data_IF_617644097932
#
_entry.id   IF_617644097932
#
_cell.length_a   1.000
_cell.length_b   1.000
_cell.length_c   1.000
_cell.angle_alpha   90.00
_cell.angle_beta   90.00
_cell.angle_gamma   90.00
#
_symmetry.space_group_name_H-M   'P 1'
#
loop_
_entity.id
_entity.type
_entity.pdbx_description
1 polymer ?
#
# COMPACT_ATOMS: atom_id res chain seq x y z
N UNK A 1 15.94 5.69 -19.35
CA UNK A 1 16.73 6.10 -17.84
C UNK A 1 17.18 4.29 -17.06
N UNK A 2 18.64 4.12 -16.74
CA UNK A 2 19.02 3.31 -15.85
C UNK A 2 18.28 3.37 -14.50
N UNK A 3 18.26 2.36 -13.56
CA UNK A 3 18.09 2.35 -12.20
C UNK A 3 18.73 3.23 -11.56
N UNK A 4 19.83 3.51 -11.61
CA UNK A 4 20.39 4.65 -10.07
C UNK A 4 20.25 5.54 -11.19
N UNK A 5 19.82 6.55 -12.08
CA UNK A 5 19.37 7.72 -12.14
C UNK A 5 17.88 7.85 -11.38
N UNK A 6 16.62 7.15 -11.67
CA UNK A 6 15.74 6.73 -11.24
C UNK A 6 15.76 7.17 -9.38
N UNK A 7 16.65 6.07 -8.77
CA UNK A 7 16.95 6.43 -7.50
C UNK A 7 17.34 7.50 -6.92
N UNK A 8 18.19 8.43 -7.79
CA UNK A 8 18.89 9.83 -7.64
C UNK A 8 17.74 10.83 -7.96
N UNK A 9 16.58 10.45 -8.34
CA UNK A 9 15.25 11.36 -8.27
C UNK A 9 14.97 11.32 -7.66
N UNK A 10 15.09 10.14 -6.54
CA UNK A 10 13.48 10.20 -5.57
C UNK A 10 14.57 10.69 -4.78
N UNK A 11 16.04 10.25 -4.47
CA UNK A 11 16.85 10.22 -3.21
C UNK A 11 17.84 11.14 -3.08
N UNK A 12 17.86 12.61 -2.71
CA UNK A 12 18.86 13.44 -2.71
C UNK A 12 19.43 12.96 -1.82
N UNK A 13 21.65 12.70 -2.16
CA UNK A 13 22.02 11.97 -1.29
C UNK A 13 22.65 13.37 -0.20
N UNK A 14 21.82 13.19 1.16
CA UNK A 14 22.68 14.22 1.97
C UNK A 14 24.03 13.97 2.85
N UNK A 15 25.29 14.53 2.59
CA UNK A 15 26.31 14.30 3.25
C UNK A 15 26.00 15.08 4.31
N UNK A 16 25.98 14.32 5.58
CA UNK A 16 26.06 15.00 6.90
C UNK A 16 27.35 15.20 7.19
N UNK A 17 28.21 16.83 6.86
CA UNK A 17 28.68 16.82 7.53
C UNK A 17 28.87 17.26 9.21
N UNK A 18 29.37 16.48 10.03
CA UNK A 18 29.76 15.99 11.51
C UNK A 18 30.68 17.53 11.89
N UNK A 19 29.73 18.33 12.45
CA UNK A 19 30.10 19.72 13.46
C UNK A 19 30.42 19.21 15.11
N UNK A 20 31.74 18.63 15.47
CA UNK A 20 31.44 18.59 16.86
C UNK A 20 31.66 19.84 17.71
N UNK A 21 30.39 20.23 18.67
CA UNK A 21 30.76 20.82 19.98
C UNK A 21 29.34 21.99 20.22
N UNK A 22 28.72 21.64 20.92
CA UNK A 22 28.05 22.23 22.09
C UNK A 22 27.03 21.39 22.57
N UNK A 23 27.55 21.13 24.12
CA UNK A 23 26.60 20.15 24.81
C UNK A 23 25.20 20.53 25.38
N UNK A 24 24.07 20.00 24.92
CA UNK A 24 22.84 20.66 25.18
C UNK A 24 22.47 19.07 26.34
N UNK A 25 22.10 19.56 27.28
CA UNK A 25 21.35 18.12 28.19
C UNK A 25 19.96 17.28 27.31
N UNK A 26 20.73 16.35 26.77
CA UNK A 26 19.88 15.30 26.29
C UNK A 26 18.95 15.18 27.48
N UNK A 27 17.97 15.41 27.12
CA UNK A 27 16.23 14.85 26.95
C UNK A 27 16.68 13.59 26.12
N UNK A 28 16.16 12.62 26.30
CA UNK A 28 16.34 11.20 25.59
C UNK A 28 15.59 11.41 24.63
N UNK A 29 16.02 11.96 23.12
CA UNK A 29 15.03 11.89 21.75
C UNK A 29 15.50 10.91 21.37
N UNK A 30 14.19 10.39 22.00
CA UNK A 30 13.90 8.38 20.96
C UNK A 30 13.10 9.15 20.00
N UNK A 31 14.04 8.69 18.88
CA UNK A 31 13.73 8.70 17.72
C UNK A 31 12.28 7.81 17.48
N UNK A 32 11.28 9.00 16.78
CA UNK A 32 10.14 8.29 16.41
C UNK A 32 10.28 7.22 15.64
N UNK A 33 9.34 6.15 15.55
CA UNK A 33 9.47 5.23 14.41
C UNK A 33 8.34 5.69 13.31
N UNK A 34 9.53 4.94 12.26
CA UNK A 34 8.87 5.10 10.64
C UNK A 34 8.03 4.49 10.75
N UNK A 35 6.77 4.59 9.66
CA UNK A 35 5.68 3.90 9.87
C UNK A 35 5.63 3.90 7.84
N UNK A 36 4.73 2.76 7.79
CA UNK A 36 4.09 2.51 6.25
C UNK A 36 2.78 2.39 6.34
N UNK A 37 2.07 2.92 5.14
CA UNK A 37 1.03 2.86 5.19
C UNK A 37 0.84 2.94 3.55
N UNK A 38 0.24 2.04 3.03
CA UNK A 38 -0.09 1.12 1.34
C UNK A 38 -1.78 1.40 1.72
N UNK A 39 -1.81 2.36 0.70
CA UNK A 39 -3.31 2.78 0.11
C UNK A 39 -3.80 1.84 -1.14
N UNK A 40 -4.42 0.98 -1.42
CA UNK A 40 -4.65 0.65 -2.84
C UNK A 40 -6.18 0.91 -3.42
N UNK A 41 -6.62 1.77 -4.29
CA UNK A 41 -7.90 1.75 -4.90
C UNK A 41 -8.22 0.58 -6.42
N UNK A 42 -9.02 0.87 -6.84
CA UNK A 42 -9.88 -0.29 -8.08
C UNK A 42 -9.58 0.40 -9.16
N UNK A 43 -9.10 -0.01 -10.37
CA UNK A 43 -9.66 0.11 -11.53
C UNK A 43 -8.63 1.38 -12.06
N UNK A 44 -7.26 1.32 -11.77
CA UNK A 44 -6.43 2.31 -12.24
C UNK A 44 -6.50 3.82 -11.97
N UNK A 45 -6.09 4.71 -13.12
CA UNK A 45 -6.37 5.97 -13.36
C UNK A 45 -6.60 6.43 -14.40
N UNK A 46 -7.53 7.59 -14.62
CA UNK A 46 -8.45 8.36 -16.01
C UNK A 46 -6.78 9.16 -15.95
N UNK A 47 -5.84 8.79 -16.75
CA UNK A 47 -4.13 9.34 -16.53
C UNK A 47 -4.46 10.84 -17.36
N UNK A 48 -4.93 10.99 -18.42
CA UNK A 48 -5.24 12.67 -19.00
C UNK A 48 -5.90 13.30 -17.75
N UNK A 49 -6.76 13.55 -16.76
CA UNK A 49 -7.14 13.87 -15.69
C UNK A 49 -6.49 13.94 -14.58
N UNK A 50 -5.56 12.73 -13.91
CA UNK A 50 -4.96 12.48 -13.00
C UNK A 50 -3.29 13.82 -13.36
N UNK A 51 -2.94 13.10 -14.67
CA UNK A 51 -1.05 13.73 -14.75
C UNK A 51 -1.48 15.21 -14.60
N UNK A 52 -0.25 15.71 -14.09
CA UNK A 52 0.45 16.99 -14.14
C UNK A 52 0.79 17.34 -15.20
N UNK A 53 1.07 18.00 -16.06
CA UNK A 53 1.22 18.64 -17.35
C UNK A 53 1.69 20.30 -18.09
N UNK A 54 2.39 20.82 -17.51
CA UNK A 54 2.55 22.66 -17.33
C UNK A 54 3.02 22.48 -18.74
N UNK A 55 2.68 24.07 -19.43
CA UNK A 55 2.51 23.93 -20.41
C UNK A 55 4.19 23.98 -21.13
N UNK A 56 4.08 23.77 -22.19
CA UNK A 56 5.42 23.93 -22.58
C UNK A 56 6.97 23.01 -23.10
N UNK A 57 6.51 22.15 -21.32
CA UNK A 57 7.08 20.93 -21.38
C UNK A 57 7.45 19.68 -22.36
N UNK A 58 8.27 19.11 -22.64
CA UNK A 58 8.42 18.28 -23.69
C UNK A 58 8.30 16.43 -23.11
N UNK A 59 7.02 16.20 -23.49
CA UNK A 59 7.04 14.60 -23.58
C UNK A 59 8.06 13.81 -23.67
N UNK A 60 8.89 13.95 -24.78
CA UNK A 60 9.70 13.01 -24.97
C UNK A 60 10.96 13.07 -24.28
N UNK A 61 11.20 13.44 -23.26
CA UNK A 61 13.00 13.33 -22.48
C UNK A 61 12.07 13.34 -20.84
N UNK A 62 12.78 12.79 -19.84
CA UNK A 62 12.47 12.67 -18.65
C UNK A 62 12.61 14.14 -18.01
N UNK A 63 11.64 14.68 -17.23
CA UNK A 63 11.36 15.77 -16.16
C UNK A 63 10.81 15.66 -15.07
N UNK A 64 11.66 16.97 -14.30
CA UNK A 64 10.96 16.78 -13.16
C UNK A 64 10.78 18.18 -12.82
N UNK A 65 9.53 18.32 -11.70
CA UNK A 65 9.00 19.76 -11.21
C UNK A 65 8.74 20.01 -9.93
N UNK A 66 8.94 21.31 -9.22
CA UNK A 66 8.50 21.57 -7.75
C UNK A 66 7.02 21.58 -7.61
N UNK A 67 6.53 20.81 -7.48
CA UNK A 67 4.59 20.94 -6.54
C UNK A 67 4.78 22.20 -6.66
N UNK A 68 5.18 22.87 -5.40
CA UNK A 68 5.00 23.88 -4.47
C UNK A 68 4.89 25.14 -5.50
N UNK A 69 5.66 25.38 -7.10
CA UNK A 69 6.09 26.22 -7.77
C UNK A 69 5.06 26.65 -8.56
N UNK A 70 3.95 25.15 -8.39
CA UNK A 70 2.65 25.41 -9.37
C UNK A 70 1.41 25.56 -8.86
N UNK A 71 0.93 26.72 -9.86
CA UNK A 71 -0.61 27.37 -9.26
C UNK A 71 -1.58 26.30 -9.26
N UNK A 72 -2.53 26.70 -8.19
CA UNK A 72 -3.90 25.82 -7.93
C UNK A 72 -4.74 24.95 -9.27
N UNK A 73 -4.65 26.27 -10.75
CA UNK A 73 -5.11 26.16 -11.73
C UNK A 73 -4.56 25.48 -12.91
N UNK A 74 -3.04 24.73 -12.09
CA UNK A 74 -2.04 24.27 -13.40
C UNK A 74 -2.51 22.88 -12.35
N UNK A 75 -2.59 22.44 -11.57
CA UNK A 75 -3.28 21.52 -10.81
C UNK A 75 -3.87 20.19 -11.67
N UNK A 76 -3.71 19.28 -11.75
CA UNK A 76 -5.22 17.81 -11.73
C UNK A 76 -5.97 18.14 -11.55
N UNK A 77 -7.42 18.00 -12.26
CA UNK A 77 -8.39 18.26 -11.74
C UNK A 77 -8.59 16.47 -10.63
N UNK A 78 -8.34 16.06 -10.93
CA UNK A 78 -8.41 14.35 -10.21
C UNK A 78 -7.74 14.85 -9.06
N UNK A 79 -5.97 14.89 -8.79
CA UNK A 79 -5.29 15.82 -7.87
C UNK A 79 -5.49 17.18 -6.92
N UNK A 80 -6.49 17.93 -7.42
CA UNK A 80 -6.63 19.21 -6.74
C UNK A 80 -7.11 19.14 -5.02
N UNK A 81 -7.99 18.09 -4.93
CA UNK A 81 -8.28 17.94 -3.76
C UNK A 81 -6.72 17.80 -2.36
N UNK A 82 -5.54 17.28 -3.06
CA UNK A 82 -4.16 17.15 -2.58
C UNK A 82 -3.27 18.72 -2.84
N UNK A 83 -3.49 19.64 -3.47
CA UNK A 83 -2.89 20.79 -3.47
C UNK A 83 -2.87 21.40 -2.50
N UNK A 84 -3.18 21.52 -1.28
CA UNK A 84 -2.99 21.82 0.37
C UNK A 84 -1.62 21.36 0.69
N UNK A 85 -1.59 20.02 0.17
CA UNK A 85 -0.31 18.95 0.94
C UNK A 85 0.87 18.68 -0.46
N UNK A 86 0.92 19.62 -0.91
CA UNK A 86 2.00 19.38 -2.24
C UNK A 86 3.29 19.32 -1.90
N UNK A 87 3.97 19.93 -0.80
CA UNK A 87 4.71 19.70 -0.31
C UNK A 87 5.53 18.52 0.24
N UNK A 88 4.59 17.50 0.57
CA UNK A 88 4.44 16.12 0.88
C UNK A 88 4.55 14.83 -0.18
N UNK A 89 3.75 15.92 -1.41
CA UNK A 89 3.93 14.55 -2.32
C UNK A 89 5.08 14.21 -3.22
N UNK A 90 4.81 13.39 -3.57
CA UNK A 90 5.63 12.75 -5.43
C UNK A 90 5.08 12.20 -5.83
N UNK A 91 4.96 12.89 -6.95
CA UNK A 91 4.14 11.68 -7.86
C UNK A 91 4.96 11.51 -9.17
N UNK A 92 5.06 10.27 -9.37
CA UNK A 92 5.32 9.47 -10.07
C UNK A 92 4.35 9.12 -11.42
N UNK A 93 5.20 9.38 -12.49
CA UNK A 93 4.39 9.12 -13.60
C UNK A 93 5.34 8.60 -14.86
N UNK A 94 4.62 7.54 -15.40
CA UNK A 94 5.31 6.69 -16.36
C UNK A 94 6.15 5.69 -16.20
N UNK A 95 5.50 5.32 -14.59
CA UNK A 95 6.00 3.78 -14.50
C UNK A 95 5.45 2.61 -15.24
N UNK A 96 5.36 1.57 -15.14
CA UNK A 96 4.37 0.41 -15.71
C UNK A 96 4.22 -0.89 -14.91
N UNK A 97 3.19 -1.46 -14.80
CA UNK A 97 3.33 -2.96 -14.09
C UNK A 97 3.87 -3.60 -15.24
N UNK A 98 5.22 -4.10 -15.55
CA UNK A 98 5.89 -4.68 -16.20
C UNK A 98 5.94 -6.08 -15.84
N UNK A 99 6.18 -5.97 -14.57
CA UNK A 99 6.12 -7.75 -14.78
C UNK A 99 5.07 -8.81 -14.42
N UNK A 100 3.59 -7.80 -14.39
CA UNK A 100 2.20 -8.22 -14.79
C UNK A 100 1.92 -8.47 -16.35
N UNK A 101 2.25 -8.08 -17.12
CA UNK A 101 2.61 -8.54 -18.47
C UNK A 101 3.12 -9.36 -18.65
N UNK A 102 4.07 -9.99 -17.62
CA UNK A 102 5.29 -11.35 -18.44
C UNK A 102 4.32 -12.53 -17.35
N UNK A 103 3.04 -12.72 -16.71
CA UNK A 103 2.46 -12.79 -16.22
C UNK A 103 1.27 -13.50 -16.86
N UNK A 104 1.04 -14.41 -18.08
CA UNK A 104 0.06 -14.91 -18.93
C UNK A 104 -1.15 -15.40 -18.50
N UNK A 105 -1.07 -15.92 -17.16
CA UNK A 105 -1.89 -16.68 -16.44
C UNK A 105 -2.70 -15.91 -15.60
N UNK A 106 -3.93 -16.61 -15.75
CA UNK A 106 -5.47 -15.62 -14.81
C UNK A 106 -5.84 -14.50 -15.91
N UNK A 107 -6.90 -13.80 -14.97
CA UNK A 107 -7.60 -12.81 -15.32
C UNK A 107 -6.60 -11.25 -14.99
N UNK A 108 -6.75 -10.45 -15.81
CA UNK A 108 -6.08 -9.18 -15.99
C UNK A 108 -5.86 -8.68 -14.27
N UNK A 109 -6.90 -8.77 -13.59
CA UNK A 109 -7.20 -8.13 -12.53
C UNK A 109 -6.41 -9.11 -11.45
N UNK A 110 -6.55 -10.45 -11.50
CA UNK A 110 -5.49 -11.18 -10.23
C UNK A 110 -4.49 -11.87 -10.57
N UNK A 111 -3.91 -11.33 -11.44
CA UNK A 111 -2.46 -10.95 -11.67
C UNK A 111 -2.06 -9.92 -10.96
N UNK A 112 -2.59 -8.71 -11.54
CA UNK A 112 -2.01 -7.29 -11.23
C UNK A 112 -2.50 -7.20 -9.22
N UNK A 113 -3.22 -7.26 -8.98
CA UNK A 113 -3.28 -7.25 -7.63
C UNK A 113 -2.11 -8.06 -6.90
N UNK A 114 -1.65 -9.08 -7.25
CA UNK A 114 -0.07 -9.66 -6.78
C UNK A 114 0.85 -8.74 -7.23
N UNK A 115 0.77 -8.51 -8.60
CA UNK A 115 1.99 -7.70 -9.25
C UNK A 115 2.46 -5.99 -8.76
N UNK A 116 1.46 -5.79 -8.42
CA UNK A 116 1.31 -4.43 -8.05
C UNK A 116 1.90 -3.94 -7.18
N UNK A 117 2.04 -4.94 -5.68
CA UNK A 117 2.31 -5.14 -4.47
C UNK A 117 3.46 -5.99 -4.54
N UNK A 118 3.65 -6.95 -4.98
CA UNK A 118 4.73 -7.54 -4.80
C UNK A 118 5.92 -7.70 -6.23
N UNK A 119 5.41 -7.36 -7.30
CA UNK A 119 6.39 -6.82 -8.30
C UNK A 119 6.62 -8.63 -8.91
N UNK A 120 6.18 -9.82 -8.21
CA UNK A 120 6.41 -11.13 -8.91
C UNK A 120 4.91 -11.60 -9.38
N UNK A 121 5.14 -13.21 -9.32
CA UNK A 121 4.56 -13.64 -10.29
C UNK A 121 3.08 -14.39 -9.40
N UNK A 122 2.16 -14.29 -10.06
CA UNK A 122 0.98 -14.80 -9.08
C UNK A 122 0.88 -16.35 -9.51
N UNK A 123 0.07 -17.38 -8.49
CA UNK A 123 0.09 -18.46 -7.85
C UNK A 123 -1.69 -18.99 -8.40
N UNK A 124 -1.91 -19.21 -9.11
CA UNK A 124 -3.55 -20.21 -9.01
C UNK A 124 -4.14 -21.14 -9.10
N UNK A 125 -2.91 -22.09 -8.48
CA UNK A 125 -3.08 -23.17 -8.33
C UNK A 125 -3.92 -23.75 -7.13
N UNK A 126 -4.68 -22.56 -6.72
CA UNK A 126 -5.33 -23.11 -5.65
C UNK A 126 -6.95 -22.41 -6.10
N UNK A 127 -7.47 -22.11 -4.99
CA UNK A 127 -9.26 -21.99 -5.35
C UNK A 127 -9.33 -20.20 -5.31
N UNK A 128 -8.34 -19.32 -4.79
CA UNK A 128 -7.89 -18.30 -4.54
C UNK A 128 -6.48 -17.47 -4.90
N UNK A 129 -6.31 -16.51 -5.58
CA UNK A 129 -5.23 -15.90 -6.35
C UNK A 129 -4.19 -16.12 -5.19
N UNK A 130 -3.03 -16.62 -5.07
CA UNK A 130 -1.82 -15.96 -4.30
C UNK A 130 -0.91 -15.35 -5.24
N UNK A 131 0.11 -14.82 -4.03
CA UNK A 131 1.71 -14.66 -4.40
C UNK A 131 2.48 -15.69 -4.77
N UNK A 132 3.66 -15.86 -5.23
CA UNK A 132 4.92 -16.14 -5.13
C UNK A 132 5.80 -15.65 -4.23
N UNK A 133 6.43 -14.49 -3.59
CA UNK A 133 6.24 -14.03 -2.56
C UNK A 133 5.69 -12.95 -1.76
N UNK A 134 6.64 -12.58 -1.06
CA UNK A 134 5.94 -11.20 0.23
C UNK A 134 5.65 -10.20 -0.48
N UNK A 135 4.39 -9.17 -0.29
CA UNK A 135 4.24 -8.06 -0.85
C UNK A 135 5.05 -6.71 0.01
N UNK A 136 5.00 -5.44 -0.52
CA UNK A 136 6.23 -4.47 -0.06
C UNK A 136 5.88 -4.35 1.47
N UNK A 137 4.43 -4.26 2.13
CA UNK A 137 3.90 -3.76 3.00
C UNK A 137 4.76 -5.08 4.38
N UNK A 138 4.87 -6.33 3.74
CA UNK A 138 4.66 -7.57 4.61
C UNK A 138 6.43 -7.29 4.81
N UNK A 139 7.31 -7.01 3.92
CA UNK A 139 8.74 -6.61 3.37
C UNK A 139 8.91 -6.09 4.47
N UNK A 140 8.64 -4.89 4.78
CA UNK A 140 8.68 -3.82 5.93
C UNK A 140 8.48 -4.14 7.01
N UNK A 141 7.17 -5.06 7.29
CA UNK A 141 6.86 -4.95 8.42
C UNK A 141 7.61 -6.15 9.77
N UNK A 142 8.31 -7.49 8.63
CA UNK A 142 9.31 -7.94 9.32
C UNK A 142 10.71 -7.21 9.22
N UNK A 143 10.74 -6.30 8.76
CA UNK A 143 11.90 -5.37 9.01
C UNK A 143 11.93 -4.42 9.96
N UNK A 144 10.59 -3.71 10.53
CA UNK A 144 10.37 -2.28 11.29
C UNK A 144 9.56 -2.43 12.36
N UNK A 145 8.62 -3.80 12.68
CA UNK A 145 7.89 -4.64 13.51
C UNK A 145 8.53 -4.90 14.34
N UNK A 146 7.69 -4.81 15.53
CA UNK A 146 8.16 -5.11 17.04
C UNK A 146 7.57 -6.81 17.08
N UNK A 147 8.42 -7.29 17.76
CA UNK A 147 8.19 -8.92 18.60
C UNK A 147 6.99 -8.91 19.09
N UNK A 148 6.38 -7.48 19.90
CA UNK A 148 5.67 -7.57 21.23
C UNK A 148 4.31 -6.74 20.22
N UNK A 149 4.11 -6.42 19.77
CA UNK A 149 3.11 -5.80 18.71
C UNK A 149 2.80 -6.63 17.33
N UNK A 150 1.55 -6.02 16.53
CA UNK A 150 0.88 -6.55 15.51
C UNK A 150 1.90 -6.05 14.67
N UNK A 151 2.66 -6.76 13.51
CA UNK A 151 3.80 -7.10 12.49
C UNK A 151 2.94 -5.74 11.76
N UNK A 152 1.58 -6.16 11.40
CA UNK A 152 1.07 -5.29 10.11
C UNK A 152 -0.81 -5.46 10.59
N UNK A 153 -1.66 -4.22 10.07
CA UNK A 153 -2.33 -4.52 10.13
C UNK A 153 -3.86 -4.20 8.66
N UNK A 154 -3.89 -5.15 7.85
CA UNK A 154 -4.80 -5.43 6.64
C UNK A 154 -6.44 -5.39 7.02
N UNK A 155 -6.57 -3.97 6.33
CA UNK A 155 -8.00 -3.53 6.61
C UNK A 155 -8.43 -3.41 5.03
N UNK A 156 -9.59 -3.32 4.32
CA UNK A 156 -10.52 -3.19 3.77
C UNK A 156 -12.10 -1.65 3.65
N UNK A 157 -12.47 -2.06 2.74
CA UNK A 157 -13.40 -0.62 2.94
C UNK A 157 -14.15 -1.44 1.93
N UNK A 158 -14.02 -2.49 1.09
CA UNK A 158 -15.31 -3.23 0.38
C UNK A 158 -15.67 -4.27 1.09
N UNK A 159 -16.93 -3.94 1.11
CA UNK A 159 -18.22 -4.70 1.41
C UNK A 159 -18.59 -6.37 0.98
N UNK A 160 -18.15 -6.58 -0.51
CA UNK A 160 -18.93 -7.24 -0.83
C UNK A 160 -18.36 -8.78 -1.22
N UNK A 161 -17.28 -8.40 -0.13
CA UNK A 161 -16.30 -10.00 -0.12
C UNK A 161 -15.62 -10.11 1.07
N UNK A 162 -15.85 -11.08 1.34
CA UNK A 162 -15.96 -11.72 2.85
C UNK A 162 -13.98 -11.88 3.20
N UNK A 163 -13.33 -11.39 2.01
CA UNK A 163 -11.46 -11.69 2.06
C UNK A 163 -11.19 -9.89 1.44
N UNK A 164 -12.17 -9.05 0.99
CA UNK A 164 -11.49 -7.81 0.42
C UNK A 164 -11.11 -7.58 -0.97
N UNK A 165 -10.35 -7.13 -1.22
CA UNK A 165 -9.18 -7.15 -3.06
C UNK A 165 -8.27 -7.23 -1.48
N UNK A 166 -7.12 -8.28 -1.92
CA UNK A 166 -5.88 -8.47 -0.88
C UNK A 166 -4.51 -7.25 -1.36
N UNK A 167 -3.88 -6.76 -0.51
CA UNK A 167 -2.53 -6.17 -1.10
C UNK A 167 -1.48 -6.53 -0.66
N UNK A 168 -1.97 -7.40 0.99
CA UNK A 168 -1.23 -8.24 1.52
C UNK A 168 -0.87 -9.55 1.15
N UNK A 169 0.54 -9.92 1.03
CA UNK A 169 0.79 -10.93 0.92
C UNK A 169 2.06 -11.66 1.70
N UNK A 170 1.46 -12.17 2.82
CA UNK A 170 2.84 -13.21 3.30
C UNK A 170 4.15 -13.72 2.80
N UNK A 171 5.55 -14.02 3.94
CA UNK A 171 6.53 -14.41 3.56
C UNK A 171 6.48 -15.64 1.95
N UNK A 172 5.49 -16.61 2.44
CA UNK A 172 5.52 -17.96 1.81
C UNK A 172 4.42 -17.13 0.23
N UNK A 173 3.92 -16.11 0.03
CA UNK A 173 3.26 -15.25 -0.64
C UNK A 173 1.53 -16.13 -0.52
N UNK A 174 1.35 -16.22 0.31
CA UNK A 174 -0.38 -16.56 0.93
C UNK A 174 -0.79 -15.06 1.43
N UNK A 175 -2.20 -14.57 0.90
CA UNK A 175 -2.98 -13.48 0.75
C UNK A 175 -3.31 -13.46 2.31
N UNK A 176 -2.89 -12.69 3.19
CA UNK A 176 -3.26 -12.11 4.37
C UNK A 176 -4.96 -11.78 4.41
N UNK A 177 -5.61 -12.32 5.06
CA UNK A 177 -6.95 -12.08 5.83
C UNK A 177 -7.20 -10.76 5.75
N UNK A 178 -7.95 -9.78 5.46
CA UNK A 178 -8.64 -8.30 5.50
C UNK A 178 -9.53 -8.20 6.49
N UNK A 179 -9.38 -7.07 7.09
CA UNK A 179 -10.74 -6.38 8.10
C UNK A 179 -11.07 -5.17 7.45
N UNK A 180 -12.96 -5.89 7.13
CA UNK A 180 -13.49 -4.28 6.49
C UNK A 180 -14.91 -4.15 7.78
N UNK A 181 -14.57 -4.54 9.01
CA UNK A 181 -15.30 -3.98 10.03
C UNK A 181 -14.85 -3.15 10.78
N UNK A 182 -14.83 -1.83 10.81
CA UNK A 182 -14.13 -1.11 12.16
C UNK A 182 -14.65 -1.43 13.42
N UNK A 183 -15.32 -1.87 13.92
CA UNK A 183 -16.02 -2.24 14.70
C UNK A 183 -14.88 -3.86 15.42
N UNK A 184 -14.80 -4.27 14.64
CA UNK A 184 -13.93 -5.80 14.94
C UNK A 184 -12.27 -5.45 14.93
N UNK A 185 -11.84 -4.52 13.71
CA UNK A 185 -10.78 -3.84 13.98
C UNK A 185 -10.37 -3.31 15.00
N UNK A 186 -11.53 -1.75 15.80
CA UNK A 186 -10.84 -1.28 16.84
C UNK A 186 -11.03 -2.59 18.20
N UNK A 187 -11.62 -3.83 18.01
CA UNK A 187 -11.67 -4.73 19.05
C UNK A 187 -10.47 -5.64 19.10
N UNK A 188 -10.00 -5.84 18.15
CA UNK A 188 -8.79 -5.71 17.34
C UNK A 188 -7.38 -5.76 18.15
N UNK A 189 -7.57 -4.10 17.83
CA UNK A 189 -6.46 -3.34 18.62
C UNK A 189 -6.55 -2.97 19.93
N UNK A 190 -7.69 -2.37 20.35
CA UNK A 190 -7.58 -1.97 21.68
C UNK A 190 -9.15 -2.81 22.57
N UNK A 191 -9.57 -3.68 22.12
CA UNK A 191 -10.96 -3.79 22.78
C UNK A 191 -10.14 -4.74 24.20
N UNK A 192 -10.81 -4.70 25.45
CA UNK A 192 -10.39 -5.41 26.45
C UNK A 192 -9.73 -7.00 25.97
N UNK A 193 -8.68 -6.95 26.49
CA UNK A 193 -8.14 -8.65 26.39
C UNK A 193 -9.33 -9.37 27.45
N UNK A 194 -9.98 -10.04 26.60
CA UNK A 194 -10.63 -11.04 27.17
C UNK A 194 -9.74 -11.87 28.05
N UNK A 195 -10.47 -12.25 29.10
CA UNK A 195 -9.68 -12.86 30.47
C UNK A 195 -9.28 -13.91 29.83
N UNK A 196 -8.15 -14.71 30.10
CA UNK A 196 -7.52 -15.35 29.09
C UNK A 196 -8.30 -16.73 29.56
N UNK A 197 -8.83 -17.23 28.35
CA UNK A 197 -9.78 -17.82 27.65
C UNK A 197 -9.01 -19.29 28.37
N UNK A 198 -9.38 -20.44 28.89
CA UNK A 198 -8.82 -21.46 29.52
C UNK A 198 -8.25 -22.54 28.34
N UNK A 199 -9.10 -22.26 26.97
CA UNK A 199 -9.01 -22.92 25.84
C UNK A 199 -7.85 -21.79 25.24
N UNK A 200 -7.41 -20.65 25.09
CA UNK A 200 -6.14 -20.10 24.56
C UNK A 200 -4.94 -20.78 25.28
N UNK A 201 -4.22 -21.09 26.37
CA UNK A 201 -3.23 -21.38 26.88
C UNK A 201 -3.18 -23.06 26.08
N UNK A 202 -4.93 -24.15 26.06
CA UNK A 202 -4.74 -24.82 25.32
C UNK A 202 -4.28 -25.37 24.09
N UNK A 203 -4.84 -24.03 23.09
CA UNK A 203 -5.03 -24.22 21.78
C UNK A 203 -3.19 -23.64 21.53
N UNK A 204 -2.36 -23.00 22.14
CA UNK A 204 -1.13 -22.80 22.66
C UNK A 204 -0.28 -24.04 23.06
N UNK A 205 -0.80 -24.69 23.50
CA UNK A 205 -0.32 -26.50 23.59
C UNK A 205 -0.16 -27.12 22.28
N UNK A 206 -1.97 -26.87 22.08
CA UNK A 206 -2.51 -28.09 20.38
C UNK A 206 -1.24 -27.42 19.60
N UNK A 207 -1.27 -26.02 19.37
CA UNK A 207 -0.87 -25.87 18.25
C UNK A 207 1.11 -26.12 18.52
N UNK A 208 1.74 -25.93 19.46
CA UNK A 208 3.14 -26.38 19.64
C UNK A 208 3.18 -27.73 19.25
N UNK A 209 2.15 -29.00 20.00
CA UNK A 209 2.03 -30.27 19.61
C UNK A 209 2.05 -30.77 18.18
N UNK A 210 1.41 -29.86 17.64
CA UNK A 210 0.96 -30.13 16.00
C UNK A 210 2.36 -30.01 15.41
N UNK A 211 2.74 -28.37 15.71
CA UNK A 211 4.32 -27.76 15.04
C UNK A 211 5.43 -28.83 15.28
N UNK A 212 5.26 -29.47 16.44
CA UNK A 212 6.32 -30.85 16.96
C UNK A 212 6.39 -31.91 15.76
N UNK A 213 5.08 -32.07 15.64
CA UNK A 213 4.55 -33.53 15.25
C UNK A 213 4.76 -33.21 13.53
N UNK A 214 4.41 -32.55 12.86
CA UNK A 214 4.58 -31.77 11.39
C UNK A 214 6.16 -32.10 11.52
N UNK A 215 6.93 -31.19 12.55
CA UNK A 215 8.75 -31.32 12.35
C UNK A 215 8.97 -33.02 11.76
N UNK A 216 8.49 -33.56 12.55
CA UNK A 216 8.74 -35.39 12.71
C UNK A 216 8.00 -35.77 10.96
N UNK A 217 6.90 -35.10 10.35
CA UNK A 217 6.37 -35.72 9.09
C UNK A 217 7.25 -34.51 7.75
N UNK A 218 7.62 -33.80 8.05
CA UNK A 218 8.16 -32.67 6.96
C UNK A 218 9.17 -33.58 6.00
N UNK A 219 9.75 -34.27 6.91
CA UNK A 219 11.18 -35.03 5.56
C UNK A 219 10.51 -35.99 4.76
N UNK A 220 9.03 -36.14 5.23
CA UNK A 220 8.45 -37.15 4.20
C UNK A 220 7.44 -36.62 3.30
N UNK A 221 7.27 -35.04 3.40
CA UNK A 221 6.37 -34.48 2.43
C UNK A 221 7.21 -33.87 1.33
N UNK A 222 6.06 -33.99 0.19
CA UNK A 222 7.24 -33.15 -1.02
C UNK A 222 7.27 -31.46 -0.64
N UNK A 223 8.57 -31.06 -1.76
CA UNK A 223 8.25 -29.17 -1.56
C UNK A 223 7.41 -28.63 -1.09
N UNK A 224 6.00 -28.54 -2.36
CA UNK A 224 5.32 -27.89 -2.32
C UNK A 224 4.36 -27.91 -0.67
N UNK A 225 3.87 -29.58 -0.14
CA UNK A 225 3.47 -29.76 0.97
C UNK A 225 4.26 -29.36 1.92
N UNK A 226 5.15 -29.21 1.94
CA UNK A 226 5.98 -28.51 3.26
C UNK A 226 5.94 -27.32 3.51
N UNK A 227 5.85 -26.44 2.34
CA UNK A 227 5.74 -25.17 2.02
C UNK A 227 4.35 -24.22 2.49
N UNK A 228 3.45 -25.18 1.88
CA UNK A 228 2.22 -24.59 2.75
C UNK A 228 2.04 -25.20 4.13
N UNK A 229 2.53 -26.18 4.55
CA UNK A 229 2.26 -26.47 5.67
C UNK A 229 3.15 -25.24 6.81
N UNK A 230 4.36 -24.80 6.85
CA UNK A 230 5.54 -24.12 6.98
C UNK A 230 4.61 -22.89 7.37
N UNK A 231 4.45 -22.41 6.18
CA UNK A 231 3.64 -20.93 5.91
C UNK A 231 2.24 -21.02 6.82
N UNK A 232 1.68 -22.07 6.80
CA UNK A 232 0.26 -22.10 7.54
C UNK A 232 0.61 -22.12 9.43
N UNK A 233 1.48 -22.84 9.71
CA UNK A 233 2.24 -22.40 10.98
C UNK A 233 2.72 -21.45 11.17
N UNK A 234 3.33 -20.56 10.45
CA UNK A 234 3.80 -19.01 10.56
C UNK A 234 3.06 -17.97 11.02
N UNK A 235 2.15 -18.05 10.10
CA UNK A 235 0.92 -17.46 10.22
C UNK A 235 -0.08 -17.76 11.50
N UNK A 236 -0.21 -18.96 11.71
CA UNK A 236 -0.63 -19.32 13.22
C UNK A 236 0.30 -19.30 14.54
N UNK A 237 1.28 -18.91 14.76
CA UNK A 237 2.91 -18.49 15.55
C UNK A 237 2.19 -17.03 15.15
N UNK A 238 2.52 -16.04 14.03
CA UNK A 238 2.31 -14.93 14.38
C UNK A 238 1.21 -14.37 15.10
N UNK A 239 -0.22 -14.94 14.35
CA UNK A 239 -1.68 -14.57 15.29
C UNK A 239 -1.23 -14.73 16.67
N UNK A 240 -0.66 -15.86 17.15
CA UNK A 240 -0.62 -16.23 18.42
C UNK A 240 0.38 -15.42 19.55
N UNK A 241 1.50 -14.99 18.87
CA UNK A 241 2.02 -13.60 19.32
C UNK A 241 1.60 -12.26 19.52
N UNK A 242 0.90 -12.07 18.22
CA UNK A 242 0.42 -10.88 18.28
C UNK A 242 -0.74 -10.79 19.19
N UNK A 243 -2.07 -11.79 19.67
CA UNK A 243 -2.48 -11.61 20.85
C UNK A 243 -1.86 -11.95 22.28
N UNK A 244 -0.45 -11.97 22.43
CA UNK A 244 0.00 -11.98 23.85
C UNK A 244 0.61 -10.39 23.80
N UNK A 245 1.12 -10.16 22.75
CA UNK A 245 1.79 -8.40 22.64
C UNK A 245 0.76 -7.29 23.14
N UNK A 246 0.02 -7.76 22.69
CA UNK A 246 -1.16 -6.14 23.16
C UNK A 246 -1.92 -6.42 24.43
N UNK A 247 -1.62 -7.51 25.82
CA UNK A 247 -2.00 -7.55 26.53
C UNK A 247 -1.65 -5.85 27.73
N UNK A 248 -0.18 -5.86 27.12
CA UNK A 248 0.47 -4.60 27.78
C UNK A 248 0.62 -3.45 27.11
N UNK A 249 -0.28 -2.87 26.49
CA UNK A 249 -0.23 -1.78 25.84
C UNK A 249 -0.87 -0.56 26.57
N UNK A 250 0.37 0.09 26.97
CA UNK A 250 -0.04 1.34 27.67
C UNK A 250 -0.33 2.68 26.33
N UNK A 251 -1.74 3.07 26.02
CA UNK A 251 -2.20 3.99 25.20
C UNK A 251 -3.27 4.97 25.89
N UNK A 252 -2.42 6.16 25.78
CA UNK A 252 -3.43 6.95 26.40
C UNK A 252 -4.64 7.49 25.43
N UNK A 253 -4.49 7.34 23.83
CA UNK A 253 -4.91 8.00 22.82
C UNK A 253 -5.99 7.01 21.93
N UNK A 254 -6.20 5.69 23.28
CA UNK A 254 -7.53 5.05 23.09
C UNK A 254 -8.89 5.54 21.91
N UNK A 255 -9.24 5.57 20.69
CA UNK A 255 -10.36 6.55 20.45
C UNK A 255 -11.93 5.10 20.81
N UNK A 256 -13.11 5.97 20.82
CA UNK A 256 -14.23 4.94 21.44
C UNK A 256 -14.13 3.88 20.57
N UNK A 257 -14.88 3.22 21.36
CA UNK A 257 -15.13 2.20 19.83
C UNK A 257 -16.34 2.58 18.75
N UNK A 258 -16.20 2.69 17.47
CA UNK A 258 -17.11 3.29 16.70
C UNK A 258 -18.33 2.40 16.22
N UNK A 259 -19.29 2.71 16.30
CA UNK A 259 -20.35 2.35 15.90
C UNK A 259 -20.82 1.64 14.49
N UNK A 260 -21.58 0.78 14.12
CA UNK A 260 -21.89 0.33 13.23
C UNK A 260 -21.60 1.35 11.87
N UNK A 261 -20.88 1.39 10.75
CA UNK A 261 -20.85 2.67 9.97
C UNK A 261 -21.96 2.34 8.64
N UNK A 262 -22.24 3.31 8.74
CA UNK A 262 -24.01 3.81 8.12
C UNK A 262 -23.42 3.52 6.40
N UNK A 263 -22.27 3.69 6.15
CA UNK A 263 -22.30 4.25 4.46
C UNK A 263 -20.71 3.98 4.05
N UNK A 264 -19.98 4.09 2.98
CA UNK A 264 -18.71 3.71 2.42
C UNK A 264 -17.82 4.80 3.45
N UNK A 265 -18.12 6.38 3.28
CA UNK A 265 -17.10 7.62 3.96
C UNK A 265 -17.30 6.94 5.00
N UNK A 266 -18.53 6.79 5.63
CA UNK A 266 -18.02 6.79 7.27
C UNK A 266 -17.57 5.53 8.00
N UNK A 267 -17.51 4.73 6.78
CA UNK A 267 -16.25 3.44 7.20
C UNK A 267 -14.91 4.03 7.31
N UNK A 268 -14.89 4.78 5.58
CA UNK A 268 -13.28 5.22 5.59
C UNK A 268 -12.44 6.06 6.88
N UNK A 269 -13.99 6.73 7.06
CA UNK A 269 -13.38 7.83 8.43
C UNK A 269 -12.79 6.65 9.69
N UNK A 270 -14.06 5.93 10.14
CA UNK A 270 -13.49 5.12 10.97
C UNK A 270 -11.90 4.71 11.04
N UNK A 271 -12.19 3.97 9.94
CA UNK A 271 -10.96 3.01 9.63
C UNK A 271 -9.75 4.31 9.42
N UNK A 272 -9.80 5.29 9.07
CA UNK A 272 -8.32 5.98 9.26
C UNK A 272 -8.39 6.81 10.39
N UNK A 273 -9.31 6.81 11.57
CA UNK A 273 -9.07 7.03 12.96
C UNK A 273 -7.83 5.86 13.68
N UNK A 274 -8.84 4.41 13.75
CA UNK A 274 -7.94 3.07 13.95
C UNK A 274 -6.80 3.34 13.33
N UNK A 275 -6.25 3.74 12.17
CA UNK A 275 -5.24 4.09 11.69
C UNK A 275 -4.33 4.90 12.22
N UNK A 276 -5.02 6.19 12.25
CA UNK A 276 -4.04 7.13 13.37
C UNK A 276 -3.80 6.86 14.66
N UNK A 277 -4.79 6.21 15.65
CA UNK A 277 -4.63 5.66 16.93
C UNK A 277 -3.69 4.55 16.94
N UNK A 278 -3.65 3.36 15.95
CA UNK A 278 -2.36 2.56 15.80
C UNK A 278 -1.44 2.77 15.90
N UNK A 279 -1.05 3.25 14.78
CA UNK A 279 0.31 4.66 14.60
C UNK A 279 1.02 5.58 16.16
N UNK A 280 -0.37 6.23 16.99
CA UNK A 280 -0.03 7.14 17.75
C UNK A 280 0.28 5.71 19.08
N UNK A 281 -0.01 4.81 19.01
CA UNK A 281 -0.13 3.91 20.46
C UNK A 281 0.89 2.93 19.99
N UNK A 282 1.79 2.76 18.99
CA UNK A 282 2.93 2.19 18.03
C UNK A 282 2.05 0.44 18.29
N UNK A 283 0.84 0.45 18.05
CA UNK A 283 0.13 -0.83 18.22
C UNK A 283 1.11 -1.61 17.02
N UNK A 284 1.19 -0.86 15.31
CA UNK A 284 2.03 -1.76 14.49
C UNK A 284 2.80 -0.24 13.85
N UNK A 285 3.29 -0.94 12.59
CA UNK A 285 4.60 0.34 12.59
C UNK A 285 4.08 0.08 10.88
N UNK A 286 2.95 -0.91 10.39
CA UNK A 286 2.67 -0.94 8.52
C UNK A 286 1.46 -1.29 8.68
N UNK A 287 0.45 -0.83 7.81
CA UNK A 287 -0.85 -0.93 7.26
C UNK A 287 -0.92 -0.78 6.02
N UNK A 288 -1.75 -1.65 5.53
CA UNK A 288 -2.36 -1.58 4.18
C UNK A 288 -3.59 -1.85 4.09
N UNK A 289 -4.23 -0.43 3.29
CA UNK A 289 -6.01 -0.18 3.50
C UNK A 289 -6.23 -0.19 1.94
N UNK A 290 -7.15 -1.46 1.73
CA UNK A 290 -7.95 -1.37 0.41
C UNK A 290 -8.87 -0.29 0.76
N UNK A 291 -8.92 0.73 0.14
CA UNK A 291 -10.16 1.24 -0.74
C UNK A 291 -11.39 0.92 -1.35
N UNK A 292 -11.28 -0.45 -1.86
CA UNK A 292 -12.43 -0.91 -2.60
C UNK A 292 -13.17 -0.39 -3.50
N UNK A 293 -14.08 -0.77 -3.50
CA UNK A 293 -14.60 0.23 -4.68
C UNK A 293 -16.19 0.81 -4.08
N UNK A 294 -15.96 2.43 -4.58
CA UNK A 294 -17.44 3.11 -3.53
C UNK A 294 -18.35 3.03 -4.60
N UNK A 295 -19.44 2.95 -3.77
CA UNK A 295 -20.99 3.48 -4.32
C UNK A 295 -21.04 4.26 -5.40
N UNK A 296 -21.30 3.60 -6.16
CA UNK A 296 -21.44 5.24 -7.46
C UNK A 296 -21.95 6.21 -7.12
N UNK A 297 -23.65 5.97 -6.34
CA UNK A 297 -24.53 6.86 -5.85
C UNK A 297 -23.42 8.09 -5.24
N UNK A 298 -22.17 7.71 -4.02
CA UNK A 298 -21.73 7.83 -3.34
C UNK A 298 -20.79 9.49 -4.23
N UNK A 299 -20.52 9.16 -5.67
CA UNK A 299 -19.66 10.38 -6.38
C UNK A 299 -20.87 10.56 -7.44
N UNK A 300 -22.15 10.45 -7.42
CA UNK A 300 -23.01 11.06 -8.19
C UNK A 300 -23.70 10.29 -9.25
N UNK A 301 -23.13 9.10 -9.50
CA UNK A 301 -23.67 8.48 -10.89
C UNK A 301 -24.49 6.72 -10.34
N UNK A 302 -25.41 6.96 -9.00
CA UNK A 302 -26.22 6.10 -8.59
C UNK A 302 -27.01 5.44 -9.99
N UNK A 303 -27.67 6.52 -10.29
CA UNK A 303 -28.58 6.36 -11.31
C UNK A 303 -28.43 6.12 -12.72
N UNK A 304 -26.65 5.81 -12.49
CA UNK A 304 -26.60 5.24 -14.41
C UNK A 304 -26.01 4.09 -14.19
N UNK A 305 -25.65 3.33 -12.88
CA UNK A 305 -25.28 1.65 -12.92
C UNK A 305 -24.55 2.35 -11.16
N UNK A 306 -24.94 0.81 -10.31
CA UNK A 306 -24.42 0.20 -9.15
C UNK A 306 -22.88 -0.10 -9.29
N UNK A 307 -22.52 -0.51 -10.45
CA UNK A 307 -21.70 -1.24 -10.68
C UNK A 307 -20.19 -0.32 -11.49
N UNK A 308 -19.02 -0.01 -10.82
CA UNK A 308 -18.19 0.73 -11.09
C UNK A 308 -17.16 0.07 -11.98
N UNK A 309 -16.94 -1.07 -11.82
CA UNK A 309 -15.86 -1.76 -12.70
C UNK A 309 -16.35 -2.07 -14.28
N UNK A 310 -17.83 -2.85 -14.27
CA UNK A 310 -18.66 -2.95 -15.71
C UNK A 310 -19.34 -1.76 -16.09
N UNK A 311 -19.48 -1.42 -15.40
CA UNK A 311 -20.78 0.08 -15.56
C UNK A 311 -19.58 1.19 -16.37
N UNK A 312 -18.44 1.57 -15.63
CA UNK A 312 -18.19 2.80 -15.55
C UNK A 312 -16.48 2.36 -16.59
N UNK A 313 -15.95 1.71 -15.69
CA UNK A 313 -14.46 1.83 -16.20
C UNK A 313 -14.07 1.04 -17.13
N UNK A 314 -14.41 0.10 -17.90
CA UNK A 314 -14.57 -0.65 -19.11
C UNK A 314 -14.93 0.36 -20.44
N UNK A 315 -15.61 1.21 -20.25
CA UNK A 315 -16.14 2.06 -21.12
C UNK A 315 -15.18 3.63 -21.34
N UNK A 316 -14.35 3.67 -20.41
CA UNK A 316 -13.42 4.94 -19.49
C UNK A 316 -12.85 5.56 -21.16
N UNK A 317 -12.37 5.25 -21.78
CA UNK A 317 -12.15 5.42 -22.82
C UNK A 317 -12.69 5.92 -24.29
N UNK A 318 -14.45 5.50 -24.15
CA UNK A 318 -14.77 5.22 -25.41
C UNK A 318 -16.47 6.22 -25.10
N UNK A 319 -16.79 6.46 -23.80
CA UNK A 319 -17.79 6.96 -23.80
C UNK A 319 -17.29 8.39 -22.29
N UNK A 320 -17.90 9.42 -22.97
CA UNK A 320 -16.90 11.01 -22.38
C UNK A 320 -17.67 11.08 -20.87
N UNK A 321 -19.23 10.48 -20.99
CA UNK A 321 -19.79 10.54 -19.38
C UNK A 321 -18.79 9.46 -18.28
N UNK A 322 -18.63 8.53 -19.07
CA UNK A 322 -18.50 7.39 -17.99
C UNK A 322 -16.79 7.43 -17.71
N UNK A 323 -15.87 8.53 -18.62
CA UNK A 323 -14.98 9.03 -18.15
C UNK A 323 -14.64 10.22 -17.46
N UNK A 324 -15.69 10.65 -17.37
CA UNK A 324 -16.36 11.96 -16.07
C UNK A 324 -16.43 10.92 -14.61
N UNK A 325 -17.51 10.40 -14.78
CA UNK A 325 -17.44 9.49 -13.79
C UNK A 325 -16.29 8.66 -12.82
N UNK A 326 -15.42 8.32 -13.55
CA UNK A 326 -13.89 7.42 -13.59
C UNK A 326 -13.06 9.05 -12.84
N UNK A 327 -12.97 9.90 -13.39
CA UNK A 327 -12.38 11.12 -13.05
C UNK A 327 -13.25 11.76 -11.07
N UNK A 328 -14.52 11.53 -11.50
CA UNK A 328 -15.44 12.20 -10.12
C UNK A 328 -14.73 10.77 -8.78
N UNK A 329 -14.65 9.79 -9.42
CA UNK A 329 -14.49 8.46 -8.23
C UNK A 329 -12.93 8.91 -7.87
N UNK A 330 -12.28 8.94 -8.64
CA UNK A 330 -10.34 9.38 -8.24
C UNK A 330 -10.37 10.27 -7.42
N UNK A 331 -11.24 11.59 -7.72
CA UNK A 331 -11.29 12.38 -7.48
C UNK A 331 -11.79 12.74 -5.70
N UNK A 332 -12.72 11.62 -5.62
CA UNK A 332 -13.30 11.47 -4.45
C UNK A 332 -11.95 10.59 -3.46
N UNK A 333 -11.80 9.93 -3.94
CA UNK A 333 -10.24 8.83 -3.48
C UNK A 333 -9.16 9.67 -3.16
N UNK A 334 -8.77 10.95 -4.18
CA UNK A 334 -8.04 11.75 -3.59
C UNK A 334 -8.58 12.60 -2.41
N UNK A 335 -9.52 12.84 -2.20
CA UNK A 335 -9.92 13.64 -0.84
C UNK A 335 -10.19 12.83 0.48
N UNK A 336 -10.31 11.84 0.38
CA UNK A 336 -10.44 10.55 1.28
C UNK A 336 -9.23 10.65 1.51
N UNK A 337 -7.76 10.60 1.05
CA UNK A 337 -6.30 10.50 0.88
C UNK A 337 -6.12 12.19 1.55
N UNK A 338 -6.41 13.09 1.29
CA UNK A 338 -6.15 14.21 1.86
C UNK A 338 -7.07 14.09 3.45
N UNK A 339 -7.86 13.94 3.34
CA UNK A 339 -8.38 13.97 4.90
C UNK A 339 -7.73 12.79 6.05
N UNK A 340 -7.30 11.62 5.85
CA UNK A 340 -5.99 11.18 6.05
C UNK A 340 -5.24 11.57 6.37
N UNK A 341 -4.25 12.24 5.57
CA UNK A 341 -3.00 12.96 5.46
C UNK A 341 -3.23 14.17 6.73
N UNK A 342 -4.36 15.29 6.72
CA UNK A 342 -4.88 15.98 7.51
C UNK A 342 -5.01 15.50 9.04
N UNK A 343 -5.90 14.06 9.63
CA UNK A 343 -5.76 13.35 10.30
C UNK A 343 -4.53 13.19 11.08
N UNK A 344 -3.61 12.53 10.37
CA UNK A 344 -2.01 12.15 11.02
C UNK A 344 -1.39 12.81 10.91
N UNK A 345 -1.31 14.21 10.14
CA UNK A 345 -0.47 15.47 11.03
C UNK A 345 -1.44 16.57 12.01
N UNK A 346 -2.47 16.11 12.42
CA UNK A 346 -3.08 16.47 13.63
C UNK A 346 -3.03 15.90 15.01
N UNK A 347 -2.16 14.41 14.87
CA UNK A 347 -1.63 13.89 16.08
C UNK A 347 -0.08 14.09 16.44
N UNK A 348 0.27 14.14 17.55
CA UNK A 348 1.44 14.30 17.74
C UNK A 348 2.38 13.08 18.25
N UNK A 349 3.28 13.45 17.48
CA UNK A 349 4.27 11.93 17.57
C UNK A 349 5.17 12.12 18.76
N UNK A 350 5.88 10.95 19.42
CA UNK A 350 6.92 10.83 20.48
C UNK A 350 7.84 11.98 20.42
N UNK A 351 8.56 12.50 19.30
CA UNK A 351 9.55 13.35 18.63
C UNK A 351 8.94 14.99 18.69
N UNK A 352 8.06 15.19 18.82
CA UNK A 352 7.15 16.38 18.88
C UNK A 352 6.43 16.79 17.69
N UNK A 353 7.01 15.74 16.29
CA UNK A 353 6.29 16.48 15.07
C UNK A 353 4.78 16.08 15.17
N UNK A 354 4.65 15.15 13.98
CA UNK A 354 3.48 14.80 14.25
C UNK A 354 3.42 13.08 13.42
N UNK A 355 2.75 12.21 13.67
CA UNK A 355 2.68 11.23 13.07
C UNK A 355 2.66 10.93 11.73
N UNK A 356 2.24 12.08 11.06
CA UNK A 356 2.42 12.03 9.34
C UNK A 356 3.52 12.48 8.81
N UNK A 357 4.49 13.12 9.74
CA UNK A 357 6.02 13.48 9.52
C UNK A 357 6.63 12.51 9.84
N UNK A 358 6.26 10.91 10.75
CA UNK A 358 7.25 10.22 10.47
C UNK A 358 6.47 8.80 9.90
N UNK A 359 5.55 9.21 8.55
CA UNK A 359 4.98 8.16 8.02
C UNK A 359 5.15 8.25 6.21
N UNK A 360 5.07 7.27 6.21
CA UNK A 360 5.86 7.15 4.56
C UNK A 360 3.74 6.77 4.06
N UNK A 361 3.02 7.32 3.07
CA UNK A 361 2.26 6.85 2.90
C UNK A 361 2.60 6.87 1.15
N UNK A 362 1.97 5.27 0.64
CA UNK A 362 1.93 4.97 -0.75
C UNK A 362 0.55 4.64 -1.50
N UNK A 363 0.13 5.51 -2.28
CA UNK A 363 -1.04 5.41 -2.93
C UNK A 363 -1.05 4.57 -4.24
N UNK A 364 -1.43 3.79 -5.03
CA UNK A 364 -1.36 3.04 -5.36
C UNK A 364 -2.71 2.26 -5.97
N UNK A 365 -2.79 1.30 -6.91
CA UNK A 365 -3.55 0.56 -7.56
C UNK A 365 -3.30 -0.59 -8.57
N UNK A 366 -3.86 -1.59 -8.54
CA UNK A 366 -3.59 -3.02 -9.22
C UNK A 366 -3.55 -2.63 -10.65
N UNK A 367 -4.16 -1.62 -11.21
CA UNK A 367 -3.85 -1.59 -12.63
C UNK A 367 -3.66 -0.12 -12.73
N UNK A 368 -2.52 0.31 -14.08
CA UNK A 368 -3.00 1.70 -14.54
C UNK A 368 -3.78 2.23 -14.97
N UNK A 369 -5.13 1.38 -15.68
CA UNK A 369 -6.21 1.74 -16.04
C UNK A 369 -7.93 1.64 -16.19
N UNK A 370 -8.72 1.98 -16.14
CA UNK A 370 -10.24 1.12 -16.41
C UNK A 370 -9.66 0.59 -17.36
N UNK A 371 -9.89 0.14 -18.57
CA UNK A 371 -9.78 -1.21 -19.29
C UNK A 371 -8.29 -1.84 -19.02
N UNK A 372 -8.25 -2.41 -17.93
CA UNK A 372 -6.92 -3.59 -17.67
C UNK A 372 -6.03 -3.17 -17.75
N UNK A 373 -5.72 -1.89 -18.01
CA UNK A 373 -3.84 -1.54 -18.97
C UNK A 373 -2.59 -1.76 -17.47
N UNK A 374 -1.84 -1.73 -17.70
CA UNK A 374 -0.39 -1.78 -16.93
C UNK A 374 0.61 -0.55 -17.46
N UNK A 375 0.07 0.04 -18.30
CA UNK A 375 0.93 1.13 -19.11
C UNK A 375 0.31 2.39 -18.49
N UNK A 376 1.50 3.51 -18.38
CA UNK A 376 1.01 4.53 -17.66
C UNK A 376 0.69 4.22 -15.80
N UNK A 377 1.17 3.48 -15.55
CA UNK A 377 0.80 3.42 -13.95
C UNK A 377 1.40 4.28 -13.64
N UNK A 378 0.70 5.41 -12.23
CA UNK A 378 1.25 6.54 -11.59
C UNK A 378 1.04 6.32 -10.63
N UNK A 379 1.52 6.22 -9.60
CA UNK A 379 1.23 5.88 -7.88
C UNK A 379 1.74 7.33 -7.28
N UNK A 380 1.18 7.86 -6.02
CA UNK A 380 1.83 8.82 -5.06
C UNK A 380 2.41 7.99 -4.33
N UNK A 381 3.37 8.58 -4.00
CA UNK A 381 3.92 8.72 -2.28
C UNK A 381 4.04 9.86 -1.97
N UNK A 382 3.20 10.21 -0.10
CA UNK A 382 3.24 10.87 0.30
C UNK A 382 3.52 10.55 1.42
N UNK A 383 4.73 12.09 2.13
CA UNK A 383 5.60 11.79 3.08
C UNK A 383 6.78 11.32 3.03
N UNK A 384 7.30 11.08 4.06
CA UNK A 384 9.16 9.77 4.05
C UNK A 384 10.28 10.81 3.65
N UNK A 385 9.90 12.32 4.12
CA UNK A 385 11.17 13.27 3.91
C UNK A 385 12.77 12.93 4.54
N UNK A 386 12.49 11.90 5.19
CA UNK A 386 13.91 11.72 5.83
C UNK A 386 14.81 10.89 4.68
N UNK A 387 14.23 10.26 3.79
CA UNK A 387 15.17 9.61 2.76
C UNK A 387 14.18 10.44 1.42
N UNK A 388 12.78 10.74 1.31
CA UNK A 388 12.91 11.64 -0.29
C UNK A 388 13.27 13.02 -0.02
N UNK A 389 13.01 13.42 -1.62
CA UNK A 389 12.67 14.99 -1.98
C UNK A 389 11.22 15.14 -2.33
N UNK A 390 10.64 15.44 -0.96
CA UNK A 390 9.03 15.88 -1.38
C UNK A 390 8.77 17.08 -2.31
N UNK A 391 7.48 17.14 -2.00
CA UNK A 391 7.21 18.54 -2.74
C UNK A 391 7.80 18.45 -4.58
N UNK A 392 7.37 16.62 -5.44
CA UNK A 392 8.25 17.14 -6.57
C UNK A 392 7.20 16.28 -7.13
N UNK A 393 6.64 16.36 -8.72
CA UNK A 393 6.62 15.39 -9.40
C UNK A 393 7.46 14.80 -10.66
N UNK A 394 7.66 13.96 -11.28
CA UNK A 394 8.68 12.80 -11.81
C UNK A 394 7.79 12.59 -12.97
N UNK A 395 8.55 12.95 -14.29
CA UNK A 395 7.98 12.43 -15.49
C UNK A 395 9.03 11.73 -16.28
N UNK A 396 8.34 10.58 -16.51
CA UNK A 396 9.59 9.29 -17.38
C UNK A 396 8.58 8.92 -18.39
N UNK A 397 9.07 9.30 -19.42
CA UNK A 397 8.23 9.14 -20.79
C UNK A 397 8.51 7.51 -21.42
N UNK A 398 7.54 7.11 -21.98
CA UNK A 398 7.62 5.60 -22.34
C UNK A 398 9.11 5.68 -23.05
N UNK A 399 9.85 4.84 -22.82
CA UNK A 399 10.80 4.70 -24.15
C UNK A 399 9.78 3.65 -24.98
N UNK A 400 11.62 3.03 -26.17
CA UNK A 400 11.31 1.68 -26.60
C UNK A 400 10.31 0.84 -26.30
N UNK A 401 9.53 0.11 -26.61
CA UNK A 401 8.70 -1.42 -26.35
C UNK A 401 10.01 -2.30 -25.91
N UNK A 402 10.41 -2.64 -24.19
CA UNK A 402 10.21 -3.82 -24.43
C UNK A 402 9.64 -5.01 -24.72
N UNK A 403 9.94 -6.02 -25.19
CA UNK A 403 9.46 -7.55 -25.64
C UNK A 403 9.17 -8.12 -24.66
N UNK A 404 7.77 -8.24 -24.36
CA UNK A 404 7.59 -9.42 -23.34
C UNK A 404 7.01 -10.73 -23.88
N UNK A 405 7.30 -11.85 -23.76
CA UNK A 405 6.51 -12.67 -24.23
C UNK A 405 5.28 -12.99 -23.03
N UNK A 406 4.25 -13.35 -23.59
CA UNK A 406 3.28 -13.55 -23.01
C UNK A 406 2.24 -14.27 -23.69
N UNK A 407 1.41 -14.82 -23.00
CA UNK A 407 0.53 -16.19 -23.26
C UNK A 407 -0.11 -15.99 -24.04
N UNK A 408 -0.76 -14.47 -24.18
CA UNK A 408 -2.17 -14.19 -24.75
C UNK A 408 -1.26 -13.17 -26.00
N UNK A 409 0.08 -13.33 -26.55
CA UNK A 409 0.64 -11.80 -27.32
C UNK A 409 0.37 -10.74 -27.70
N UNK A 410 -0.18 -10.20 -26.09
CA UNK A 410 0.52 -8.97 -25.76
C UNK A 410 2.04 -8.52 -25.41
N UNK A 411 3.03 -7.88 -25.86
CA UNK A 411 3.90 -8.36 -25.67
C UNK A 411 5.40 -7.00 -25.65
N UNK A 412 4.45 -5.94 -25.29
CA UNK A 412 5.67 -4.18 -24.69
C UNK A 412 4.70 -3.61 -23.42
N UNK A 413 6.23 -3.76 -22.80
CA UNK A 413 6.17 -2.86 -21.98
C UNK A 413 6.61 -1.54 -22.16
N UNK A 414 6.53 -0.66 -22.13
CA UNK A 414 7.10 0.69 -22.52
C UNK A 414 7.71 2.15 -21.42
N UNK A 415 6.88 1.45 -20.29
CA UNK A 415 7.41 2.34 -19.20
C UNK A 415 8.51 1.89 -18.22
N UNK A 416 8.97 2.48 -17.07
CA UNK A 416 9.79 1.92 -16.45
C UNK A 416 9.00 1.08 -15.08
N UNK A 417 10.17 -0.14 -15.12
CA UNK A 417 9.30 -1.15 -14.63
C UNK A 417 9.11 -0.60 -12.90
N UNK A 418 7.51 -0.68 -12.38
CA UNK A 418 6.83 -0.19 -10.60
C UNK A 418 7.81 -1.01 -9.31
N UNK A 419 8.69 -1.84 -9.75
CA UNK A 419 9.67 -2.41 -8.57
C UNK A 419 10.43 -1.06 -8.62
N UNK A 420 11.19 -0.22 -9.26
CA UNK A 420 11.75 0.28 -8.99
C UNK A 420 11.17 1.68 -7.50
N UNK A 421 9.80 1.92 -8.21
CA UNK A 421 9.09 2.27 -7.13
C UNK A 421 9.18 2.24 -4.96
N UNK A 422 8.70 0.24 -5.58
CA UNK A 422 9.19 -0.71 -4.58
C UNK A 422 10.27 -0.93 -3.80
N UNK A 423 11.58 -0.74 -4.21
CA UNK A 423 12.91 -1.11 -4.20
C UNK A 423 12.99 0.52 -3.34
N UNK A 424 12.40 1.36 -3.71
CA UNK A 424 12.65 2.64 -3.23
C UNK A 424 11.91 2.91 -1.24
N UNK A 425 11.04 2.47 -1.80
CA UNK A 425 10.19 2.29 -0.75
C UNK A 425 10.58 1.39 0.41
N UNK A 426 11.50 -0.15 0.33
CA UNK A 426 12.20 -0.74 1.20
C UNK A 426 13.20 -0.31 1.63
N UNK A 427 14.19 0.60 0.76
CA UNK A 427 15.26 1.40 1.28
C UNK A 427 14.58 2.42 2.01
N UNK A 428 13.51 3.58 2.10
CA UNK A 428 13.34 4.33 2.62
C UNK A 428 13.21 4.26 4.29
N UNK A 429 12.26 2.65 4.44
CA UNK A 429 11.53 2.31 5.53
C UNK A 429 13.31 1.21 6.13
N UNK A 430 14.41 1.40 5.53
CA UNK A 430 15.17 0.46 6.23
C UNK A 430 15.77 -0.32 5.63
N UNK A 431 15.33 -1.37 4.79
CA UNK A 431 15.92 -2.29 4.20
C UNK A 431 16.64 -1.82 2.87
N UNK A 432 17.66 -3.11 2.82
CA UNK A 432 18.94 -2.90 2.01
C UNK A 432 18.39 -3.46 0.57
N UNK A 433 17.27 -3.97 0.57
CA UNK A 433 17.27 -4.87 -1.02
C UNK A 433 17.41 -4.11 -2.32
N UNK A 434 17.97 -4.26 -3.19
CA UNK A 434 18.36 -3.71 -4.17
C UNK A 434 17.51 -4.17 -5.75
N UNK A 435 16.48 -4.90 -5.16
CA UNK A 435 15.84 -5.86 -6.23
C UNK A 435 14.85 -6.34 -5.11
N UNK A 436 13.10 -6.52 -5.65
CA UNK A 436 12.13 -6.51 -5.09
C UNK A 436 11.36 -7.46 -6.73
N UNK A 437 11.31 -8.83 -6.54
CA UNK A 437 10.41 -9.18 -7.74
C UNK A 437 10.66 -10.21 -8.46
N UNK A 438 10.46 -10.04 -9.52
CA UNK A 438 11.09 -10.92 -10.63
C UNK A 438 12.30 -9.99 -11.51
N UNK A 439 13.54 -11.08 -11.37
CA UNK A 439 14.90 -10.32 -11.57
C UNK A 439 15.31 -9.69 -13.03
N UNK A 440 14.72 -10.34 -14.08
CA UNK A 440 15.13 -10.03 -15.16
C UNK A 440 14.62 -8.89 -16.48
N UNK A 441 13.97 -8.21 -15.52
CA UNK A 441 12.98 -6.75 -15.80
C UNK A 441 13.97 -5.46 -15.07
N UNK A 442 15.00 -5.38 -15.73
CA UNK A 442 15.85 -4.22 -15.46
C UNK A 442 16.26 -3.45 -16.39
#
# INVERSE_FOLDING_TARGET
MKRRDFLKVLGGASAFTLCPGLGFNALANTEAPKRLLVLSHCHGWTYDTWKIRPDGINSGTPWSIGLNDLAENSWSETLQPLYAHRNRLIGIDGLSLATAELDGDGNRHDTSWVHAWTGNRADFSGTDTQATSSSIDQLVANSIGRSDRLPSLELSLDDARENGRPIAYGQSGLRLPVENDPMRAWQRLFGPSQAPDPLSARRGDVLGFAYEEYRQLAPRLGAAQRQKMESHFELVNSLTGRLQGMRNLECNTVPASPNQAANYEERFDQMSELIGAAFACDVTRVVSLSLGEMPTSDFGYGDVTDDVHKGLAHDVFTNAMKHQAMTDYLKMHAQQVARLVDLLSNIPDTDGQSIMDNTLIVWGSELADGWHGYQHYCPMIIGGKWHFQTGQYHYMPHETPIELRTINGMTQSSGMPHQHMLVSIAQAMGLSDDHIGIKHIQ
#
